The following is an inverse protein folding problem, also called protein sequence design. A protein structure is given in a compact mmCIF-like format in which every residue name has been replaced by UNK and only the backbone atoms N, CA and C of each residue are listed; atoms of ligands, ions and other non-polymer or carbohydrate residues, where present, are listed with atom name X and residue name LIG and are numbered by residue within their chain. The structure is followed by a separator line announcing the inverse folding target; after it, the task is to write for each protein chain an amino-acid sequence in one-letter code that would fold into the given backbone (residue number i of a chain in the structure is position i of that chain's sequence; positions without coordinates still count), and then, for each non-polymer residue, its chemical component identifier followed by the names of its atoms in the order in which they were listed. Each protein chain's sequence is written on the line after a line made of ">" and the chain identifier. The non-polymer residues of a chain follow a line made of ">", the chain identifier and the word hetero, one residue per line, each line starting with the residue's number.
data_IF_558150614019
#
_entry.id   IF_558150614019
#
_cell.length_a   1.000
_cell.length_b   1.000
_cell.length_c   1.000
_cell.angle_alpha   90.00
_cell.angle_beta   90.00
_cell.angle_gamma   90.00
#
_symmetry.space_group_name_H-M   'P 1'
#
loop_
_entity.id
_entity.type
_entity.pdbx_description
1 polymer ?
#
# COMPACT_ATOMS: atom_id res chain seq x y z
N UNK A 1 81.98 6.67 75.43
CA UNK A 1 80.93 7.05 75.01
C UNK A 1 81.37 8.30 74.04
N UNK A 2 81.11 8.23 72.69
CA UNK A 2 80.19 9.32 72.34
C UNK A 2 80.09 8.64 70.93
N UNK A 3 78.41 8.49 69.99
CA UNK A 3 78.40 8.21 69.20
C UNK A 3 78.25 8.94 67.96
N UNK A 4 78.70 8.95 66.73
CA UNK A 4 78.59 9.88 65.67
C UNK A 4 77.58 9.80 64.96
N UNK A 5 75.99 10.95 64.80
CA UNK A 5 74.85 10.42 64.20
C UNK A 5 75.16 10.27 62.60
N UNK A 6 74.52 9.28 62.15
CA UNK A 6 74.23 9.07 60.91
C UNK A 6 73.04 10.14 60.14
N UNK A 7 73.86 11.11 59.55
CA UNK A 7 72.81 12.06 58.59
C UNK A 7 72.21 11.38 56.95
N UNK A 8 71.23 10.52 57.36
CA UNK A 8 70.76 10.83 55.99
C UNK A 8 70.58 11.61 55.05
N UNK A 9 70.95 11.91 53.68
CA UNK A 9 70.27 12.48 53.17
C UNK A 9 69.19 13.49 52.86
N UNK A 10 68.91 14.01 53.09
CA UNK A 10 67.90 15.17 52.91
C UNK A 10 67.13 15.30 51.36
N UNK A 11 65.64 14.80 51.30
CA UNK A 11 65.40 15.14 50.38
C UNK A 11 65.67 16.15 49.32
N UNK A 12 65.76 16.40 48.06
CA UNK A 12 65.77 17.64 47.59
C UNK A 12 64.50 17.76 46.50
N UNK A 13 63.60 18.60 47.06
CA UNK A 13 61.99 18.74 46.77
C UNK A 13 62.19 19.21 44.81
N UNK A 14 63.37 20.08 44.78
CA UNK A 14 63.36 20.52 43.43
C UNK A 14 63.45 19.65 42.42
N UNK A 15 64.44 18.36 42.70
CA UNK A 15 64.43 17.04 41.71
C UNK A 15 63.40 16.67 42.08
N UNK A 16 62.62 16.48 43.11
CA UNK A 16 61.52 15.64 43.02
C UNK A 16 60.46 16.64 42.20
N UNK A 17 60.33 17.70 42.28
CA UNK A 17 59.01 18.62 41.37
C UNK A 17 59.51 18.64 39.80
N UNK A 18 61.03 18.57 39.15
CA UNK A 18 61.18 18.33 38.45
C UNK A 18 60.88 16.64 37.55
N UNK A 19 61.14 16.23 38.37
CA UNK A 19 60.64 14.42 38.35
C UNK A 19 58.92 14.56 38.06
N UNK A 20 58.10 15.16 38.49
CA UNK A 20 56.86 15.10 38.71
C UNK A 20 56.30 15.81 37.24
N UNK A 21 56.94 16.91 36.97
CA UNK A 21 56.90 17.78 35.82
C UNK A 21 57.03 16.86 34.28
N UNK A 22 58.14 16.20 34.02
CA UNK A 22 58.97 15.74 33.54
C UNK A 22 57.76 14.03 32.84
N UNK A 23 57.34 13.79 34.03
CA UNK A 23 56.58 12.63 34.31
C UNK A 23 55.03 12.79 33.81
N UNK A 24 54.82 14.07 34.02
CA UNK A 24 53.31 14.84 33.86
C UNK A 24 53.21 15.17 32.21
N UNK A 25 54.90 15.61 31.57
CA UNK A 25 55.01 15.76 30.50
C UNK A 25 54.74 14.88 29.20
N UNK A 26 55.45 13.84 29.87
CA UNK A 26 55.64 12.37 29.31
C UNK A 26 54.76 11.72 29.26
N UNK A 27 53.52 11.99 30.39
CA UNK A 27 52.21 11.53 30.29
C UNK A 27 51.12 12.18 29.23
N UNK A 28 51.52 13.73 29.03
CA UNK A 28 50.96 14.11 28.16
C UNK A 28 51.05 13.79 26.87
N UNK A 29 52.47 13.40 26.26
CA UNK A 29 52.49 12.54 24.98
C UNK A 29 51.57 11.20 24.63
N UNK A 30 50.92 10.57 25.62
CA UNK A 30 50.18 9.23 25.39
C UNK A 30 49.18 9.65 24.72
N UNK A 31 48.54 10.75 24.63
CA UNK A 31 48.01 11.12 23.40
C UNK A 31 48.55 10.84 22.12
N UNK A 32 49.74 11.18 21.81
CA UNK A 32 50.11 10.70 20.45
C UNK A 32 50.51 9.29 20.38
N UNK A 33 50.28 8.51 21.01
CA UNK A 33 49.92 6.83 20.78
C UNK A 33 49.08 6.56 19.76
N UNK A 34 49.62 6.07 18.55
CA UNK A 34 48.61 5.66 17.01
C UNK A 34 47.92 4.63 18.17
N UNK A 35 47.92 3.84 19.07
CA UNK A 35 46.76 3.19 19.56
C UNK A 35 45.59 3.57 19.85
N UNK A 36 45.88 5.17 20.68
CA UNK A 36 44.92 5.56 21.12
C UNK A 36 44.40 6.23 20.05
N UNK A 37 44.68 7.03 18.84
CA UNK A 37 44.13 7.79 18.31
C UNK A 37 43.11 6.17 17.16
N UNK A 38 43.93 4.75 16.85
CA UNK A 38 43.17 4.05 16.56
C UNK A 38 41.74 3.37 17.00
N UNK A 39 41.72 3.51 18.34
CA UNK A 39 40.86 3.21 19.52
C UNK A 39 39.31 4.00 19.21
N UNK A 40 39.70 5.46 18.81
CA UNK A 40 38.69 6.47 18.73
C UNK A 40 38.41 6.39 17.26
N UNK A 41 39.38 6.35 16.31
CA UNK A 41 38.61 5.94 14.94
C UNK A 41 37.83 4.76 14.97
N UNK A 42 38.22 3.64 15.83
CA UNK A 42 37.29 2.43 15.65
C UNK A 42 35.97 2.16 16.59
N UNK A 43 35.82 3.39 17.50
CA UNK A 43 34.75 3.82 18.12
C UNK A 43 34.04 4.98 17.27
N UNK A 44 33.66 5.74 16.31
CA UNK A 44 33.69 6.48 15.83
C UNK A 44 32.82 5.32 14.82
N UNK A 45 33.81 5.11 13.84
CA UNK A 45 33.25 3.77 12.83
C UNK A 45 32.05 2.53 13.54
N UNK A 46 32.57 1.89 14.77
CA UNK A 46 31.13 1.49 15.32
C UNK A 46 29.75 2.14 16.07
N UNK A 47 30.40 3.42 16.09
CA UNK A 47 28.93 4.57 16.18
C UNK A 47 28.13 4.83 15.03
N UNK A 48 29.03 4.84 13.43
CA UNK A 48 27.86 4.59 12.05
C UNK A 48 27.66 3.97 11.50
N UNK A 49 28.52 2.52 12.48
CA UNK A 49 27.50 1.06 11.84
C UNK A 49 26.26 0.81 12.85
N UNK A 50 26.32 1.43 14.17
CA UNK A 50 24.86 1.34 15.01
C UNK A 50 23.98 2.74 14.01
N UNK A 51 24.42 3.80 13.63
CA UNK A 51 23.16 4.68 13.40
C UNK A 51 22.67 4.01 11.87
N UNK A 52 23.97 3.52 11.24
CA UNK A 52 23.32 2.71 9.62
C UNK A 52 22.43 1.80 10.14
N UNK A 53 22.93 0.79 10.91
CA UNK A 53 21.82 -0.67 11.07
C UNK A 53 20.36 -0.11 12.12
N UNK A 54 20.56 0.89 12.78
CA UNK A 54 19.51 1.73 13.26
C UNK A 54 18.39 2.09 11.99
N UNK A 55 18.82 2.64 10.81
CA UNK A 55 18.30 3.49 9.80
C UNK A 55 17.80 2.08 9.25
N UNK A 56 18.56 1.10 8.74
CA UNK A 56 18.45 -0.17 8.13
C UNK A 56 16.82 -0.73 9.13
N UNK A 57 16.75 -0.78 10.27
CA UNK A 57 15.78 -1.25 10.87
C UNK A 57 14.42 -0.38 10.68
N UNK A 58 14.54 0.57 10.57
CA UNK A 58 13.84 1.63 10.11
C UNK A 58 12.66 1.45 8.77
N UNK A 59 13.97 1.43 8.09
CA UNK A 59 13.54 1.54 6.59
C UNK A 59 12.77 -0.21 6.00
N UNK A 60 13.45 -1.04 6.69
CA UNK A 60 12.59 -2.68 7.08
C UNK A 60 11.51 -3.03 7.33
N UNK A 61 11.06 -2.12 8.34
CA UNK A 61 9.77 -2.02 9.05
C UNK A 61 8.76 -0.96 8.36
N UNK A 62 9.28 0.01 7.78
CA UNK A 62 8.48 1.12 6.33
C UNK A 62 8.03 0.26 5.50
N UNK A 63 9.09 -0.64 4.71
CA UNK A 63 8.81 -1.20 3.42
C UNK A 63 7.95 -2.70 4.20
N UNK A 64 8.25 -3.02 5.25
CA UNK A 64 7.09 -4.28 5.44
C UNK A 64 5.59 -3.63 5.49
N UNK A 65 5.43 -2.96 6.40
CA UNK A 65 4.41 -2.49 6.24
C UNK A 65 3.61 -1.72 4.70
N UNK A 66 4.37 -1.19 3.89
CA UNK A 66 4.08 -0.44 2.40
C UNK A 66 3.50 -2.28 1.80
N UNK A 67 4.21 -3.28 2.23
CA UNK A 67 4.37 -4.32 1.02
C UNK A 67 3.03 -4.74 1.83
N UNK A 68 2.57 -5.40 3.55
CA UNK A 68 1.37 -5.37 3.62
C UNK A 68 0.24 -4.63 3.37
N UNK A 69 0.40 -3.36 3.13
CA UNK A 69 -0.93 -2.35 2.28
C UNK A 69 -1.01 -2.92 1.00
N UNK A 70 0.35 -3.02 0.52
CA UNK A 70 -0.32 -3.51 -1.20
C UNK A 70 -0.65 -4.85 -0.99
N UNK A 71 -0.71 -5.64 -0.20
CA UNK A 71 -1.18 -6.77 0.14
C UNK A 71 -2.38 -7.15 0.35
N UNK A 72 -2.95 -6.25 1.10
CA UNK A 72 -4.19 -6.03 1.28
C UNK A 72 -5.33 -5.63 0.20
N UNK A 73 -4.79 -4.14 -0.19
CA UNK A 73 -5.65 -3.89 -1.52
C UNK A 73 -5.51 -4.56 -2.56
N UNK A 74 -4.48 -5.43 -3.12
CA UNK A 74 -4.73 -6.40 -3.76
C UNK A 74 -5.45 -7.04 -3.77
N UNK A 75 -5.70 -7.85 -2.11
CA UNK A 75 -6.84 -9.02 -1.98
C UNK A 75 -7.70 -8.16 -2.68
N UNK A 76 -8.14 -7.39 -1.96
CA UNK A 76 -9.84 -6.36 -2.19
C UNK A 76 -9.72 -6.06 -3.43
N UNK A 77 -9.36 -5.93 -4.33
CA UNK A 77 -9.32 -5.92 -5.43
C UNK A 77 -9.64 -6.98 -6.30
N UNK A 78 -8.79 -8.21 -6.34
CA UNK A 78 -9.21 -9.56 -6.68
C UNK A 78 -10.20 -9.85 -6.28
N UNK A 79 -11.11 -10.14 -5.13
CA UNK A 79 -12.26 -10.24 -4.54
C UNK A 79 -13.39 -9.25 -5.77
N UNK A 80 -13.17 -7.99 -5.63
CA UNK A 80 -14.42 -7.10 -6.27
C UNK A 80 -14.74 -7.76 -7.74
N UNK A 81 -13.19 -7.71 -8.66
CA UNK A 81 -13.04 -8.58 -9.73
C UNK A 81 -13.86 -9.77 -9.95
N UNK A 82 -14.07 -10.57 -8.79
CA UNK A 82 -14.42 -12.06 -8.96
C UNK A 82 -15.73 -11.68 -8.56
N UNK A 83 -16.66 -10.92 -7.61
CA UNK A 83 -17.50 -10.43 -7.68
C UNK A 83 -18.42 -10.41 -8.98
N UNK A 84 -17.51 -8.94 -9.87
CA UNK A 84 -17.96 -8.14 -11.09
C UNK A 84 -18.25 -9.37 -12.18
N UNK A 85 -17.07 -10.04 -12.35
CA UNK A 85 -17.22 -11.14 -13.26
C UNK A 85 -18.38 -12.47 -13.02
N UNK A 86 -19.04 -12.64 -11.59
CA UNK A 86 -19.69 -13.40 -11.36
C UNK A 86 -20.92 -12.78 -11.67
N UNK A 87 -21.33 -11.45 -11.36
CA UNK A 87 -22.65 -10.77 -11.31
C UNK A 87 -22.76 -10.59 -12.79
N UNK A 88 -21.62 -10.22 -13.64
CA UNK A 88 -21.84 -10.37 -15.26
C UNK A 88 -22.00 -11.86 -15.78
N UNK A 89 -21.56 -12.85 -15.23
CA UNK A 89 -22.21 -14.41 -15.99
C UNK A 89 -23.57 -14.48 -15.12
N UNK A 90 -23.63 -14.12 -14.19
CA UNK A 90 -25.79 -13.94 -13.91
C UNK A 90 -26.52 -13.75 -14.85
N UNK A 91 -25.88 -11.97 -15.30
CA UNK A 91 -26.46 -11.24 -15.88
C UNK A 91 -26.06 -12.10 -17.78
N UNK A 92 -25.02 -13.04 -17.72
CA UNK A 92 -25.29 -13.65 -19.21
C UNK A 92 -26.18 -14.86 -19.19
N UNK A 93 -26.40 -15.20 -18.04
CA UNK A 93 -27.78 -15.87 -18.12
C UNK A 93 -29.02 -15.92 -17.59
N UNK A 94 -29.54 -14.85 -17.35
CA UNK A 94 -30.63 -14.27 -17.59
C UNK A 94 -30.51 -13.46 -19.00
N UNK A 95 -30.05 -12.66 -19.30
CA UNK A 95 -29.58 -12.07 -20.84
C UNK A 95 -29.72 -13.48 -21.69
N UNK A 96 -29.85 -14.87 -21.99
CA UNK A 96 -30.48 -16.02 -22.58
C UNK A 96 -31.91 -16.34 -21.82
N UNK A 97 -32.24 -16.11 -20.79
CA UNK A 97 -33.85 -16.16 -20.64
C UNK A 97 -34.48 -15.36 -21.06
N UNK A 98 -34.31 -13.78 -21.31
CA UNK A 98 -34.42 -12.99 -21.53
C UNK A 98 -34.75 -13.19 -23.33
N UNK A 99 -33.90 -13.88 -24.31
CA UNK A 99 -33.95 -13.74 -25.66
C UNK A 99 -35.15 -14.69 -25.99
N UNK A 100 -35.52 -15.55 -25.22
CA UNK A 100 -36.65 -15.93 -25.72
C UNK A 100 -37.86 -15.14 -25.73
N UNK A 101 -37.72 -13.73 -25.16
CA UNK A 101 -38.69 -13.35 -24.83
C UNK A 101 -39.41 -12.24 -26.02
N UNK A 102 -39.67 -13.03 -27.03
CA UNK A 102 -40.03 -11.88 -28.19
C UNK A 102 -41.37 -11.45 -28.50
N UNK A 103 -42.46 -11.29 -27.73
CA UNK A 103 -43.68 -10.81 -27.62
C UNK A 103 -43.38 -9.59 -27.25
N UNK A 104 -44.16 -8.37 -27.27
CA UNK A 104 -44.25 -7.19 -26.13
C UNK A 104 -45.20 -7.38 -25.10
N UNK A 105 -45.38 -8.31 -24.73
CA UNK A 105 -46.15 -8.64 -23.18
C UNK A 105 -45.12 -9.81 -22.93
N UNK A 106 -44.22 -10.66 -23.24
CA UNK A 106 -43.31 -11.33 -22.34
C UNK A 106 -42.76 -10.69 -21.78
N UNK A 107 -42.86 -11.45 -20.40
CA UNK A 107 -41.94 -10.87 -19.09
C UNK A 107 -40.51 -11.42 -19.53
N UNK A 108 -39.67 -10.60 -18.73
CA UNK A 108 -38.44 -10.64 -18.77
C UNK A 108 -37.51 -10.27 -17.28
N UNK A 109 -36.98 -11.17 -17.35
CA UNK A 109 -36.20 -11.08 -15.44
C UNK A 109 -35.50 -9.87 -15.57
N UNK A 110 -35.22 -9.21 -14.52
CA UNK A 110 -34.44 -8.29 -14.32
C UNK A 110 -33.35 -8.57 -14.45
N UNK A 111 -31.92 -8.15 -14.96
CA UNK A 111 -30.46 -7.71 -14.57
C UNK A 111 -29.62 -7.38 -13.32
N UNK A 112 -28.92 -7.70 -12.34
CA UNK A 112 -28.32 -7.39 -11.60
C UNK A 112 -27.60 -6.65 -11.90
N UNK A 113 -27.05 -5.28 -10.86
CA UNK A 113 -26.49 -4.30 -10.87
C UNK A 113 -24.75 -4.88 -10.96
N UNK A 114 -23.37 -4.61 -12.04
CA UNK A 114 -22.73 -5.37 -12.02
C UNK A 114 -21.61 -5.10 -10.68
N UNK A 115 -21.89 -4.39 -10.25
CA UNK A 115 -20.80 -3.66 -8.49
C UNK A 115 -21.35 -4.56 -7.32
N UNK A 116 -22.77 -3.85 -7.41
CA UNK A 116 -23.19 -4.99 -6.26
C UNK A 116 -24.43 -5.74 -5.96
N UNK A 117 -24.35 -6.75 -7.26
CA UNK A 117 -25.44 -7.82 -7.31
C UNK A 117 -26.63 -8.30 -7.09
N UNK A 118 -26.90 -6.62 -6.63
CA UNK A 118 -28.67 -6.49 -6.40
C UNK A 118 -29.18 -6.33 -7.61
N UNK A 119 -31.18 -6.94 -7.90
CA UNK A 119 -31.43 -6.52 -9.01
C UNK A 119 -32.05 -4.88 -9.27
N UNK A 120 -31.43 -4.75 -10.67
CA UNK A 120 -31.51 -2.99 -10.98
C UNK A 120 -32.93 -3.05 -10.83
N UNK A 121 -33.45 -2.07 -10.39
CA UNK A 121 -34.85 -1.84 -9.62
C UNK A 121 -34.92 -0.36 -9.98
N UNK A 122 -35.92 0.74 -10.68
CA UNK A 122 -37.07 -0.37 -11.32
C UNK A 122 -36.14 -1.14 -12.65
N UNK A 123 -36.63 -1.64 -13.08
CA UNK A 123 -36.80 -2.61 -14.10
C UNK A 123 -38.23 -2.86 -15.38
N UNK A 124 -38.19 -2.97 -16.32
CA UNK A 124 -39.07 -3.04 -17.46
C UNK A 124 -39.74 -4.39 -17.14
N UNK A 125 -40.98 -4.78 -16.84
CA UNK A 125 -41.25 -6.02 -16.42
C UNK A 125 -41.54 -6.75 -17.77
N UNK A 126 -41.53 -6.43 -18.99
CA UNK A 126 -42.06 -6.93 -19.83
C UNK A 126 -40.99 -6.05 -21.43
N UNK A 127 -41.05 -7.12 -22.68
CA UNK A 127 -40.58 -6.50 -23.53
C UNK A 127 -41.07 -4.79 -24.18
N UNK A 128 -42.54 -5.10 -24.12
CA UNK A 128 -42.81 -3.61 -24.04
C UNK A 128 -43.17 -2.61 -23.16
N UNK A 129 -42.41 -2.81 -22.06
CA UNK A 129 -41.85 -1.90 -21.23
C UNK A 129 -40.51 -1.25 -21.30
N UNK A 130 -39.69 -2.63 -21.74
CA UNK A 130 -38.51 -2.15 -22.59
C UNK A 130 -38.50 -1.09 -23.81
N UNK A 131 -39.65 -1.33 -24.51
CA UNK A 131 -40.24 -0.28 -25.72
C UNK A 131 -40.19 1.26 -25.29
N UNK A 132 -40.89 0.99 -24.44
CA UNK A 132 -41.70 2.44 -23.93
C UNK A 132 -40.94 3.39 -22.94
N UNK A 133 -39.86 2.29 -22.18
CA UNK A 133 -39.45 2.82 -21.43
C UNK A 133 -38.25 4.67 -21.78
N UNK A 134 -38.22 4.94 -21.07
CA UNK A 134 -37.61 6.70 -20.79
C UNK A 134 -36.36 6.67 -21.19
N UNK A 135 -35.76 7.79 -21.63
CA UNK A 135 -34.56 8.09 -21.77
C UNK A 135 -33.52 7.98 -20.38
N UNK A 136 -34.39 8.56 -19.56
CA UNK A 136 -33.88 8.77 -17.97
C UNK A 136 -33.40 7.31 -17.47
N UNK A 137 -34.57 5.97 -17.07
CA UNK A 137 -34.44 4.88 -17.17
C UNK A 137 -33.25 4.28 -17.88
N UNK A 138 -33.29 4.32 -19.42
CA UNK A 138 -32.93 3.77 -20.21
C UNK A 138 -30.93 3.95 -19.65
N UNK A 139 -30.52 5.15 -19.85
CA UNK A 139 -29.64 5.83 -18.90
C UNK A 139 -28.95 4.92 -17.54
N UNK A 140 -29.98 5.36 -16.63
CA UNK A 140 -30.13 4.10 -15.37
C UNK A 140 -29.56 2.72 -15.46
N UNK A 141 -30.42 1.96 -16.50
CA UNK A 141 -29.95 0.96 -16.14
C UNK A 141 -28.70 0.43 -17.33
N UNK A 142 -28.36 1.19 -18.05
CA UNK A 142 -27.01 1.34 -18.85
C UNK A 142 -25.94 1.25 -17.63
N UNK A 143 -26.18 2.40 -17.08
CA UNK A 143 -24.92 3.12 -15.88
C UNK A 143 -24.75 1.64 -14.75
N UNK A 144 -25.83 1.25 -14.01
CA UNK A 144 -26.15 0.08 -13.26
C UNK A 144 -25.44 -1.03 -14.29
N UNK A 145 -25.47 -1.39 -15.06
CA UNK A 145 -24.82 -2.29 -16.09
C UNK A 145 -23.28 -2.34 -16.40
N UNK A 146 -22.76 -1.04 -15.90
CA UNK A 146 -21.14 -0.57 -16.30
C UNK A 146 -21.30 -0.13 -17.71
N UNK A 147 -22.60 0.07 -18.50
CA UNK A 147 -22.64 0.57 -19.72
C UNK A 147 -22.78 1.86 -20.19
N UNK A 148 -21.52 2.27 -21.16
CA UNK A 148 -21.96 3.59 -21.94
C UNK A 148 -23.18 4.14 -22.31
N UNK A 149 -23.47 5.36 -21.49
CA UNK A 149 -24.82 6.20 -21.79
C UNK A 149 -24.40 7.37 -23.16
N UNK A 150 -23.69 7.54 -23.35
CA UNK A 150 -23.29 8.39 -24.11
C UNK A 150 -24.15 8.10 -25.99
N UNK A 151 -24.44 8.96 -26.71
CA UNK A 151 -24.85 8.55 -28.38
C UNK A 151 -26.43 8.80 -28.10
N UNK A 152 -26.97 8.84 -29.47
CA UNK A 152 -28.49 9.25 -29.92
C UNK A 152 -29.23 7.97 -29.13
N UNK A 153 -30.50 8.70 -28.68
CA UNK A 153 -31.62 7.70 -27.94
C UNK A 153 -31.82 6.47 -29.00
N UNK A 154 -31.65 6.19 -29.89
CA UNK A 154 -31.63 4.85 -30.28
C UNK A 154 -30.61 4.13 -30.52
N UNK A 155 -29.31 4.65 -30.10
CA UNK A 155 -28.10 4.28 -29.94
C UNK A 155 -28.22 3.32 -28.47
N UNK A 156 -28.38 3.99 -27.75
CA UNK A 156 -29.12 3.85 -26.31
C UNK A 156 -30.04 2.67 -25.94
N UNK A 157 -30.77 2.94 -26.79
CA UNK A 157 -32.11 1.29 -26.72
C UNK A 157 -31.69 0.22 -27.31
N UNK A 158 -31.00 0.76 -28.05
CA UNK A 158 -30.29 -0.70 -29.20
C UNK A 158 -29.23 -1.27 -27.85
N UNK A 159 -28.93 -0.47 -27.75
CA UNK A 159 -27.57 -1.19 -26.28
C UNK A 159 -28.13 -1.63 -25.21
N UNK A 160 -29.25 -0.93 -24.47
CA UNK A 160 -29.85 -1.75 -24.20
C UNK A 160 -30.82 -3.02 -24.32
N UNK A 161 -31.47 -3.05 -25.19
CA UNK A 161 -31.95 -4.42 -25.74
C UNK A 161 -31.15 -5.39 -25.77
N UNK A 162 -29.93 -5.19 -26.39
CA UNK A 162 -28.79 -6.25 -26.73
C UNK A 162 -28.52 -6.69 -24.73
N UNK A 163 -27.92 -5.64 -24.07
CA UNK A 163 -27.69 -5.90 -22.82
C UNK A 163 -28.77 -6.44 -21.99
N UNK A 164 -29.57 -6.55 -22.56
CA UNK A 164 -31.18 -7.70 -21.94
C UNK A 164 -31.13 -8.64 -22.57
N UNK A 165 -30.96 -8.65 -23.60
CA UNK A 165 -30.92 -9.69 -24.43
C UNK A 165 -32.05 -10.13 -25.54
N UNK A 166 -32.43 -8.95 -25.66
CA UNK A 166 -33.76 -8.87 -26.35
C UNK A 166 -32.85 -9.23 -28.07
N UNK A 167 -33.76 -9.59 -28.98
CA UNK A 167 -33.49 -9.82 -30.03
C UNK A 167 -34.77 -8.73 -30.84
N UNK A 168 -33.60 -7.71 -31.64
CA UNK A 168 -34.59 -6.59 -32.13
C UNK A 168 -35.77 -7.03 -33.53
N UNK A 169 -36.94 -7.33 -32.97
CA UNK A 169 -38.04 -7.93 -33.73
C UNK A 169 -37.99 -6.48 -35.22
N UNK A 170 -37.80 -6.86 -36.39
CA UNK A 170 -38.34 -6.69 -36.98
C UNK A 170 -39.33 -6.13 -37.49
N UNK A 171 -39.91 -5.09 -37.35
CA UNK A 171 -41.07 -4.57 -37.75
C UNK A 171 -41.21 -4.59 -39.29
#
# INVERSE_FOLDING_TARGET
>A
MDEMPVHLPTPNFDIMIQHLQGFTDEFGHCRNLPSVDTGAAVLEAINGINAQLEQLNQNQRQLSAQVDDVGRDLGNKIERLGQRLGYSDLNSMIRLENSSATRSNAEITPLVNVETGEDITPFPATVGDVDAASAADINRILSELGLPTNGTARAKKQRLNRAIGLTLQKR
#
